data_IF_855943677853
#
_entry.id   IF_855943677853
#
_cell.length_a   1.000
_cell.length_b   1.000
_cell.length_c   1.000
_cell.angle_alpha   90.00
_cell.angle_beta   90.00
_cell.angle_gamma   90.00
#
_symmetry.space_group_name_H-M   'P 1'
#
loop_
_entity.id
_entity.type
_entity.pdbx_description
1 polymer ?
#
# COMPACT_ATOMS: atom_id res chain seq x y z
N UNK A 1 -52.24 16.30 -36.56
CA UNK A 1 -51.64 17.41 -36.12
C UNK A 1 -52.23 17.41 -34.82
N UNK A 2 -52.06 16.94 -33.65
CA UNK A 2 -51.50 17.42 -32.13
C UNK A 2 -50.03 17.96 -31.93
N UNK A 3 -49.87 19.06 -31.80
CA UNK A 3 -49.14 19.75 -31.80
C UNK A 3 -49.50 20.28 -30.33
N UNK A 4 -48.14 20.05 -29.37
CA UNK A 4 -47.73 20.76 -28.05
C UNK A 4 -48.14 20.22 -26.75
N UNK A 5 -47.92 19.34 -26.42
CA UNK A 5 -47.48 19.06 -25.14
C UNK A 5 -47.19 17.61 -24.91
N UNK A 6 -46.05 17.01 -24.19
CA UNK A 6 -45.56 16.09 -24.37
C UNK A 6 -44.52 15.16 -23.39
N UNK A 7 -43.53 15.53 -23.12
CA UNK A 7 -42.13 15.45 -22.32
C UNK A 7 -41.67 16.21 -21.33
N UNK A 8 -41.98 18.00 -21.30
CA UNK A 8 -41.48 18.61 -20.82
C UNK A 8 -41.77 19.04 -19.08
N UNK A 9 -43.60 18.65 -19.59
CA UNK A 9 -44.11 17.96 -18.31
C UNK A 9 -44.18 16.77 -17.72
N UNK A 10 -43.29 16.11 -17.76
CA UNK A 10 -42.69 15.14 -17.00
C UNK A 10 -42.44 15.37 -15.83
N UNK A 11 -42.21 14.34 -14.47
CA UNK A 11 -42.05 14.63 -13.61
C UNK A 11 -40.40 14.25 -13.59
N UNK A 12 -39.51 14.90 -13.16
CA UNK A 12 -37.86 14.42 -13.35
C UNK A 12 -37.75 13.86 -12.43
N UNK A 13 -38.92 13.37 -11.13
CA UNK A 13 -38.52 12.49 -10.31
C UNK A 13 -38.87 10.93 -10.30
N UNK A 14 -39.73 11.25 -11.97
CA UNK A 14 -40.52 9.73 -12.29
C UNK A 14 -39.35 9.45 -13.67
N UNK A 15 -39.21 9.86 -14.60
CA UNK A 15 -38.37 10.40 -15.67
C UNK A 15 -36.98 10.89 -16.21
N UNK A 16 -36.20 10.34 -16.40
CA UNK A 16 -35.09 11.05 -17.20
C UNK A 16 -35.33 11.64 -18.12
N UNK A 17 -35.52 13.29 -18.09
CA UNK A 17 -36.31 13.94 -19.49
C UNK A 17 -34.92 14.19 -20.12
N UNK A 18 -34.70 14.06 -21.65
CA UNK A 18 -33.68 14.69 -22.70
C UNK A 18 -34.35 15.86 -23.71
N UNK A 19 -33.93 16.73 -23.80
CA UNK A 19 -34.62 17.59 -24.81
C UNK A 19 -33.28 17.89 -25.36
N UNK A 20 -33.69 17.89 -27.31
CA UNK A 20 -32.95 18.87 -28.39
C UNK A 20 -31.23 18.19 -28.21
N UNK A 21 -31.78 16.11 -28.17
CA UNK A 21 -29.97 15.83 -27.89
C UNK A 21 -29.41 15.66 -29.79
N UNK A 22 -28.63 16.53 -29.45
CA UNK A 22 -27.42 16.68 -31.23
C UNK A 22 -26.27 16.10 -30.86
N UNK A 23 -26.13 15.25 -30.22
CA UNK A 23 -24.70 14.79 -30.47
C UNK A 23 -24.22 13.56 -31.65
N UNK A 24 -22.87 13.72 -32.71
CA UNK A 24 -23.16 12.95 -33.44
C UNK A 24 -24.25 13.14 -34.29
N UNK A 25 -24.87 12.27 -34.57
CA UNK A 25 -25.96 12.07 -35.99
C UNK A 25 -26.92 11.90 -34.97
N UNK A 26 -27.04 12.67 -34.24
CA UNK A 26 -28.56 12.69 -33.54
C UNK A 26 -29.41 13.83 -33.88
N UNK A 27 -30.37 14.01 -34.28
CA UNK A 27 -31.29 15.34 -35.33
C UNK A 27 -32.35 15.87 -34.33
N UNK A 28 -31.23 16.29 -32.97
CA UNK A 28 -32.59 17.16 -32.05
C UNK A 28 -33.17 16.32 -31.80
N UNK A 29 -32.88 15.40 -30.69
CA UNK A 29 -34.26 14.49 -30.51
C UNK A 29 -34.69 14.49 -29.11
N UNK A 30 -35.90 14.63 -28.75
CA UNK A 30 -36.96 14.46 -27.34
C UNK A 30 -37.04 13.61 -26.90
N UNK A 31 -36.80 12.76 -25.92
CA UNK A 31 -36.80 11.61 -25.03
C UNK A 31 -37.39 11.35 -23.58
N UNK A 32 -38.01 10.67 -23.14
CA UNK A 32 -37.96 10.58 -21.86
C UNK A 32 -38.19 9.14 -21.46
N UNK A 33 -37.07 8.92 -20.67
CA UNK A 33 -36.99 7.35 -19.65
C UNK A 33 -37.35 7.32 -18.27
N UNK A 34 -38.49 6.16 -18.24
CA UNK A 34 -38.71 5.99 -17.20
C UNK A 34 -37.33 5.82 -16.01
N UNK A 35 -37.53 6.09 -15.01
CA UNK A 35 -36.45 5.88 -13.93
C UNK A 35 -36.69 4.53 -13.08
N UNK A 36 -35.62 3.66 -12.99
CA UNK A 36 -35.58 2.47 -11.96
C UNK A 36 -35.97 1.43 -13.41
N UNK A 37 -36.41 1.34 -14.63
CA UNK A 37 -36.60 0.25 -15.12
C UNK A 37 -35.55 -0.19 -16.02
N UNK A 38 -35.33 -1.35 -16.22
CA UNK A 38 -34.19 -1.59 -17.36
C UNK A 38 -35.03 -1.22 -18.47
N UNK A 39 -34.28 -0.65 -19.33
CA UNK A 39 -33.86 0.31 -20.94
C UNK A 39 -33.61 -0.61 -21.35
N UNK A 40 -34.04 -0.60 -22.73
CA UNK A 40 -33.06 -1.34 -24.02
C UNK A 40 -33.35 -0.47 -25.08
N UNK A 41 -31.73 0.43 -25.53
CA UNK A 41 -32.32 0.96 -26.85
C UNK A 41 -31.48 0.07 -27.88
N UNK A 42 -32.59 -0.05 -28.68
CA UNK A 42 -32.15 -1.03 -29.80
C UNK A 42 -32.37 -0.21 -31.30
N UNK A 43 -32.11 -0.67 -32.61
CA UNK A 43 -31.76 0.05 -33.92
C UNK A 43 -30.41 -0.41 -34.66
N UNK A 44 -30.55 -0.41 -36.28
CA UNK A 44 -29.50 -0.77 -37.11
C UNK A 44 -27.98 0.08 -36.69
N UNK A 45 -27.19 -0.60 -36.86
CA UNK A 45 -26.09 -0.01 -37.02
C UNK A 45 -25.64 1.67 -37.17
N UNK A 46 -24.80 2.45 -36.85
CA UNK A 46 -24.82 3.66 -36.74
C UNK A 46 -26.24 4.71 -36.83
N UNK A 47 -27.49 3.97 -35.64
CA UNK A 47 -28.58 4.15 -35.49
C UNK A 47 -28.69 5.72 -34.54
N UNK A 48 -27.41 5.77 -33.50
CA UNK A 48 -27.68 6.66 -33.02
C UNK A 48 -27.29 6.05 -31.58
N UNK A 49 -27.70 4.88 -31.60
CA UNK A 49 -27.60 4.37 -29.66
C UNK A 49 -26.20 4.70 -29.35
N UNK A 50 -25.34 4.40 -29.28
CA UNK A 50 -24.04 4.49 -28.66
C UNK A 50 -24.45 6.21 -28.64
N UNK A 51 -24.49 7.34 -29.54
CA UNK A 51 -24.05 8.71 -29.14
C UNK A 51 -25.73 9.17 -27.96
N UNK A 52 -26.64 8.46 -28.10
CA UNK A 52 -27.61 8.91 -26.58
C UNK A 52 -27.72 8.45 -25.49
N UNK A 53 -26.73 6.99 -25.61
CA UNK A 53 -26.49 6.29 -24.16
C UNK A 53 -25.23 6.60 -23.62
N UNK A 54 -24.04 6.94 -24.40
CA UNK A 54 -22.90 6.56 -24.04
C UNK A 54 -22.54 8.31 -24.04
N UNK A 55 -22.75 9.08 -25.52
CA UNK A 55 -22.10 10.14 -25.16
C UNK A 55 -22.65 11.24 -24.92
N UNK A 56 -24.09 10.62 -24.71
CA UNK A 56 -25.59 12.08 -23.93
C UNK A 56 -25.53 11.60 -22.58
N UNK A 57 -26.17 10.62 -22.29
CA UNK A 57 -26.50 10.22 -21.04
C UNK A 57 -25.24 9.54 -20.24
N UNK A 58 -24.56 8.94 -20.33
CA UNK A 58 -23.48 8.70 -19.52
C UNK A 58 -22.67 10.10 -19.90
N UNK A 59 -22.03 10.75 -20.35
CA UNK A 59 -21.46 11.73 -20.33
C UNK A 59 -21.93 12.98 -19.37
N UNK A 60 -23.15 12.95 -19.70
CA UNK A 60 -23.37 14.35 -18.80
C UNK A 60 -24.28 13.58 -17.56
N UNK A 61 -24.35 12.55 -17.15
CA UNK A 61 -24.44 11.61 -15.97
C UNK A 61 -23.32 11.84 -15.45
N UNK A 62 -21.79 11.73 -15.51
CA UNK A 62 -20.67 11.69 -15.46
C UNK A 62 -20.31 13.10 -14.73
N UNK A 63 -20.13 13.89 -16.18
CA UNK A 63 -19.75 15.23 -15.63
C UNK A 63 -20.19 15.86 -14.64
N UNK A 64 -22.06 15.73 -14.46
CA UNK A 64 -22.26 16.31 -13.25
C UNK A 64 -21.98 15.72 -11.95
N UNK A 65 -22.12 14.49 -11.76
CA UNK A 65 -21.65 14.06 -10.38
C UNK A 65 -19.68 14.36 -10.29
N UNK A 66 -19.10 14.69 -11.38
CA UNK A 66 -17.84 14.79 -10.92
C UNK A 66 -17.54 16.43 -10.56
N UNK A 67 -18.61 17.66 -11.02
CA UNK A 67 -19.20 18.60 -11.09
C UNK A 67 -19.50 19.08 -9.30
N UNK A 68 -20.02 17.73 -9.14
CA UNK A 68 -20.65 18.20 -7.26
C UNK A 68 -19.41 17.73 -7.02
N UNK A 69 -18.27 17.19 -6.72
CA UNK A 69 -17.23 16.91 -6.28
C UNK A 69 -16.03 18.40 -5.31
N UNK A 70 -15.31 18.56 -4.47
CA UNK A 70 -14.78 19.22 -4.17
C UNK A 70 -13.94 20.24 -5.09
N UNK A 71 -13.59 21.46 -5.10
CA UNK A 71 -12.72 22.36 -6.35
C UNK A 71 -11.48 21.76 -6.15
N UNK A 72 -10.74 20.73 -5.21
CA UNK A 72 -9.49 20.15 -5.29
C UNK A 72 -9.93 18.75 -6.19
N UNK A 73 -10.90 18.06 -5.99
CA UNK A 73 -11.10 17.05 -6.55
C UNK A 73 -10.91 17.26 -8.09
N UNK A 74 -12.03 18.25 -8.78
CA UNK A 74 -12.57 18.38 -9.89
C UNK A 74 -10.72 19.04 -10.37
N UNK A 75 -9.57 19.25 -9.88
CA UNK A 75 -8.25 19.23 -10.67
C UNK A 75 -7.75 18.09 -10.88
N UNK A 76 -8.09 16.94 -10.67
CA UNK A 76 -7.37 15.60 -11.22
C UNK A 76 -8.50 14.77 -12.07
N UNK A 77 -10.07 15.05 -12.00
CA UNK A 77 -10.78 14.87 -12.86
C UNK A 77 -10.71 15.39 -14.11
N UNK A 78 -10.45 15.16 -15.23
CA UNK A 78 -10.05 15.95 -16.04
C UNK A 78 -11.46 16.41 -16.75
N UNK A 79 -11.56 17.96 -17.65
CA UNK A 79 -12.92 18.46 -17.64
C UNK A 79 -13.48 17.43 -18.72
N UNK A 80 -14.83 16.88 -18.39
CA UNK A 80 -15.36 16.57 -19.04
C UNK A 80 -16.37 17.36 -20.14
N UNK A 81 -16.55 17.28 -21.69
CA UNK A 81 -17.09 17.88 -22.65
C UNK A 81 -18.93 17.71 -22.35
N UNK A 82 -19.35 19.34 -22.18
CA UNK A 82 -20.78 19.11 -22.05
C UNK A 82 -21.15 18.57 -23.41
N UNK A 83 -21.81 17.27 -23.28
CA UNK A 83 -22.55 17.06 -24.65
C UNK A 83 -23.63 18.16 -25.26
N UNK A 84 -23.55 17.64 -26.51
CA UNK A 84 -24.57 18.92 -27.46
C UNK A 84 -25.98 18.59 -26.98
N UNK A 85 -26.61 19.06 -25.62
CA UNK A 85 -28.02 18.81 -25.41
C UNK A 85 -28.30 19.97 -25.15
N UNK A 86 -29.80 20.38 -25.31
CA UNK A 86 -30.69 21.81 -24.51
C UNK A 86 -30.56 21.62 -23.17
N UNK A 87 -31.15 20.10 -22.61
CA UNK A 87 -31.05 19.89 -21.50
C UNK A 87 -31.24 18.36 -21.22
N UNK A 88 -30.97 18.34 -19.68
CA UNK A 88 -31.32 17.20 -19.11
C UNK A 88 -31.74 17.09 -17.74
N UNK A 89 -32.99 16.46 -18.22
CA UNK A 89 -33.51 16.58 -16.29
C UNK A 89 -33.65 15.50 -15.80
N UNK A 90 -33.67 14.72 -14.44
CA UNK A 90 -33.67 14.30 -13.66
C UNK A 90 -32.59 12.42 -13.84
N UNK A 91 -32.05 12.89 -13.99
CA UNK A 91 -30.08 12.48 -14.55
C UNK A 91 -29.26 12.17 -13.17
N UNK A 92 -29.11 10.68 -13.00
CA UNK A 92 -28.14 9.97 -11.73
C UNK A 92 -27.44 10.28 -12.15
N UNK A 93 -25.93 10.04 -10.95
CA UNK A 93 -24.71 9.36 -11.94
C UNK A 93 -24.54 8.35 -12.40
N UNK A 94 -23.75 8.24 -13.27
CA UNK A 94 -23.67 7.07 -14.24
C UNK A 94 -22.77 6.18 -14.24
N UNK A 95 -22.46 5.39 -14.40
CA UNK A 95 -21.71 4.44 -14.96
C UNK A 95 -21.69 3.77 -15.96
N UNK A 96 -20.84 3.74 -16.95
CA UNK A 96 -20.73 3.10 -18.06
C UNK A 96 -19.76 1.62 -18.02
N UNK A 97 -20.49 0.27 -18.52
CA UNK A 97 -19.92 -0.60 -18.54
C UNK A 97 -19.80 -1.14 -20.07
N UNK A 98 -18.52 -1.08 -20.60
CA UNK A 98 -18.00 -1.44 -21.98
C UNK A 98 -17.24 -2.20 -22.40
N UNK A 99 -17.67 -2.94 -23.18
CA UNK A 99 -16.26 -3.92 -23.60
C UNK A 99 -15.05 -3.68 -24.58
N UNK A 100 -14.71 -2.55 -23.29
CA UNK A 100 -13.07 -1.66 -24.17
C UNK A 100 -12.22 -2.49 -23.47
N UNK A 101 -10.87 -3.10 -24.35
CA UNK A 101 -9.90 -3.83 -24.37
C UNK A 101 -9.07 -2.66 -23.18
N UNK A 102 -9.39 -2.65 -21.73
CA UNK A 102 -8.30 -1.84 -20.91
C UNK A 102 -6.86 -2.38 -21.07
N UNK A 103 -5.90 -1.25 -21.02
CA UNK A 103 -4.21 -1.90 -21.38
C UNK A 103 -4.22 -3.01 -20.21
N UNK A 104 -3.53 -3.53 -20.60
CA UNK A 104 -3.22 -4.89 -20.22
C UNK A 104 -1.94 -4.76 -19.27
N UNK A 105 -2.13 -4.20 -18.12
CA UNK A 105 -1.34 -4.29 -17.10
C UNK A 105 -0.67 -5.60 -16.45
N UNK A 106 0.41 -6.17 -16.72
CA UNK A 106 0.70 -7.69 -17.07
C UNK A 106 0.95 -8.32 -14.85
N UNK A 107 0.95 -7.38 -14.58
CA UNK A 107 0.65 -7.70 -12.86
C UNK A 107 -0.65 -7.49 -12.46
N UNK A 108 -1.87 -7.15 -13.36
CA UNK A 108 -3.06 -7.41 -13.30
C UNK A 108 -3.78 -8.73 -13.36
N UNK A 109 -4.57 -9.38 -12.56
CA UNK A 109 -5.47 -10.62 -12.69
C UNK A 109 -6.69 -10.61 -12.17
N UNK A 110 -8.04 -11.33 -12.43
CA UNK A 110 -8.84 -11.03 -12.39
C UNK A 110 -9.39 -11.13 -10.60
N UNK A 111 -8.25 -11.66 -9.72
CA UNK A 111 -8.50 -11.54 -8.56
C UNK A 111 -8.07 -9.56 -8.42
N UNK A 112 -7.19 -9.37 -8.63
CA UNK A 112 -7.17 -7.54 -8.36
C UNK A 112 -8.46 -7.15 -9.12
N UNK A 113 -8.53 -7.72 -10.17
CA UNK A 113 -9.71 -6.20 -11.09
C UNK A 113 -11.18 -6.56 -10.50
N UNK A 114 -11.50 -7.71 -9.63
CA UNK A 114 -12.49 -8.07 -9.04
C UNK A 114 -12.50 -7.59 -7.27
N UNK A 115 -11.07 -7.19 -6.67
CA UNK A 115 -10.27 -6.42 -5.31
C UNK A 115 -11.27 -8.15 -4.29
N UNK A 116 -11.73 -9.21 -4.69
CA UNK A 116 -11.24 -10.13 -4.11
C UNK A 116 -9.65 -10.69 -3.73
N UNK A 117 -8.85 -10.60 -4.44
CA UNK A 117 -7.45 -10.64 -4.19
C UNK A 117 -6.95 -10.09 -2.59
N UNK A 118 -7.89 -8.43 -2.25
CA UNK A 118 -7.76 -7.63 -1.04
C UNK A 118 -8.19 -8.22 -0.35
N UNK A 119 -9.30 -8.73 -0.23
CA UNK A 119 -10.03 -9.54 0.86
C UNK A 119 -9.40 -10.99 1.03
N UNK A 120 -8.70 -11.75 0.27
CA UNK A 120 -7.77 -13.00 0.44
C UNK A 120 -6.85 -12.46 1.15
N UNK A 121 -6.08 -11.24 1.00
CA UNK A 121 -4.92 -10.85 1.72
C UNK A 121 -5.14 -10.49 2.91
N UNK A 122 -6.20 -9.92 3.54
CA UNK A 122 -6.50 -9.79 4.76
C UNK A 122 -7.23 -10.90 5.83
N UNK A 123 -7.56 -11.90 4.85
CA UNK A 123 -8.17 -13.32 5.20
C UNK A 123 -6.94 -14.22 5.60
N UNK A 124 -5.90 -14.06 4.63
CA UNK A 124 -4.37 -14.69 5.35
C UNK A 124 -3.48 -13.92 6.16
N UNK A 125 -3.74 -12.54 6.75
CA UNK A 125 -3.05 -11.43 7.16
C UNK A 125 -3.49 -12.15 8.65
N UNK A 126 -5.10 -12.32 8.93
CA UNK A 126 -6.12 -12.48 10.14
C UNK A 126 -5.85 -14.22 10.44
N UNK A 127 -5.87 -14.92 9.49
CA UNK A 127 -6.59 -16.44 10.16
C UNK A 127 -5.48 -17.44 9.16
N UNK A 128 -4.68 -16.48 8.53
CA UNK A 128 -3.52 -17.92 7.60
C UNK A 128 -2.08 -18.17 8.97
N UNK A 129 -1.76 -19.25 9.17
CA UNK A 129 -1.19 -20.16 9.51
C UNK A 129 0.21 -19.60 8.77
N UNK A 130 1.29 -19.07 9.22
CA UNK A 130 2.53 -18.96 8.38
C UNK A 130 3.24 -20.25 8.66
N UNK A 131 3.60 -21.03 7.44
CA UNK A 131 4.89 -22.45 7.99
C UNK A 131 6.27 -22.21 7.08
N UNK A 132 6.97 -22.46 7.68
CA UNK A 132 8.66 -22.31 7.54
C UNK A 132 8.60 -23.42 6.39
N UNK A 133 9.29 -22.57 5.00
CA UNK A 133 9.59 -23.66 3.96
C UNK A 133 10.45 -24.39 3.78
N UNK A 134 11.45 -23.89 4.80
CA UNK A 134 12.74 -24.73 5.07
C UNK A 134 12.48 -25.87 6.19
N UNK A 135 11.64 -25.30 7.54
CA UNK A 135 11.92 -26.34 8.53
C UNK A 135 10.18 -26.94 8.56
N UNK A 136 9.37 -26.65 7.98
CA UNK A 136 8.10 -27.33 8.23
C UNK A 136 6.80 -26.89 9.37
N UNK A 137 7.54 -26.31 10.16
CA UNK A 137 7.22 -25.70 11.51
C UNK A 137 6.29 -24.46 11.48
N UNK A 138 5.42 -24.41 12.04
CA UNK A 138 4.34 -23.17 12.03
C UNK A 138 5.31 -22.02 12.98
N UNK A 139 5.38 -20.79 12.02
CA UNK A 139 6.17 -19.46 12.46
C UNK A 139 5.17 -19.08 13.30
N UNK A 140 6.15 -18.90 14.73
CA UNK A 140 5.26 -17.88 15.87
C UNK A 140 6.06 -17.34 16.32
N UNK A 141 5.58 -16.21 17.20
CA UNK A 141 6.27 -15.42 17.85
C UNK A 141 6.99 -16.02 19.13
N UNK A 142 8.07 -15.98 18.96
CA UNK A 142 9.34 -16.65 19.94
C UNK A 142 9.11 -15.69 21.56
N UNK A 143 8.97 -16.36 22.49
CA UNK A 143 9.53 -15.29 23.67
C UNK A 143 11.01 -15.89 23.99
N UNK A 144 11.07 -14.98 24.91
CA UNK A 144 12.43 -15.39 25.33
C UNK A 144 12.84 -16.37 26.20
N UNK A 145 11.73 -16.75 26.85
CA UNK A 145 11.63 -18.58 27.00
C UNK A 145 12.17 -19.31 26.24
N UNK A 146 11.66 -19.33 25.35
CA UNK A 146 11.59 -19.88 24.05
C UNK A 146 13.06 -19.94 23.78
N UNK A 147 13.88 -19.02 23.84
CA UNK A 147 15.20 -18.97 23.03
C UNK A 147 15.79 -19.17 24.17
N UNK A 148 15.77 -18.80 25.16
CA UNK A 148 16.30 -19.75 26.60
C UNK A 148 16.75 -21.05 26.42
N UNK A 149 15.52 -21.92 26.00
CA UNK A 149 15.12 -22.70 25.93
C UNK A 149 15.87 -23.72 24.89
N UNK A 150 15.67 -23.27 23.44
CA UNK A 150 16.10 -23.58 22.03
C UNK A 150 18.40 -23.40 22.73
N UNK A 151 18.37 -22.59 22.99
CA UNK A 151 19.95 -22.55 23.92
C UNK A 151 20.56 -23.65 24.40
N UNK A 152 19.73 -23.83 25.27
CA UNK A 152 20.08 -25.09 26.31
C UNK A 152 20.09 -26.52 25.62
N UNK A 153 19.37 -26.64 24.94
CA UNK A 153 18.64 -28.04 23.65
C UNK A 153 20.44 -27.97 23.04
N UNK A 154 21.27 -27.15 22.99
CA UNK A 154 22.30 -27.28 22.17
C UNK A 154 23.52 -27.77 22.99
N UNK A 155 24.30 -28.64 22.34
CA UNK A 155 25.60 -30.06 22.58
C UNK A 155 25.98 -29.27 23.76
N UNK A 156 26.69 -29.72 25.06
CA UNK A 156 26.98 -29.22 25.95
C UNK A 156 28.81 -28.67 25.01
N UNK A 157 29.57 -27.12 25.63
CA UNK A 157 30.76 -26.92 25.01
C UNK A 157 30.14 -26.23 23.95
N UNK A 158 29.54 -25.90 23.63
CA UNK A 158 28.83 -25.33 22.47
C UNK A 158 29.11 -23.51 22.88
N UNK A 159 29.75 -22.38 22.30
CA UNK A 159 29.99 -21.60 22.43
C UNK A 159 29.00 -20.33 21.14
N UNK A 160 28.06 -19.76 22.60
CA UNK A 160 27.14 -19.11 22.02
C UNK A 160 27.31 -17.51 21.97
N UNK A 161 27.05 -16.96 20.67
CA UNK A 161 27.17 -15.41 20.70
C UNK A 161 25.80 -14.45 20.44
N UNK A 162 25.50 -13.79 21.72
CA UNK A 162 24.11 -13.13 21.36
C UNK A 162 24.39 -11.71 20.28
N UNK A 163 23.81 -11.34 19.12
CA UNK A 163 23.98 -10.26 18.39
C UNK A 163 22.82 -9.75 18.75
N UNK A 164 23.10 -7.91 18.40
CA UNK A 164 21.69 -7.68 18.15
C UNK A 164 22.14 -6.16 17.08
N UNK A 165 20.87 -6.42 16.44
CA UNK A 165 21.54 -5.46 14.51
C UNK A 165 22.29 -3.76 15.08
N UNK A 166 22.92 -3.80 14.83
CA UNK A 166 23.72 -2.14 14.85
C UNK A 166 22.70 -1.20 14.13
N UNK A 167 22.24 -0.34 14.87
CA UNK A 167 21.21 0.83 14.12
C UNK A 167 22.00 2.20 14.17
N UNK A 168 22.23 3.24 13.16
CA UNK A 168 22.76 4.28 13.05
C UNK A 168 21.53 5.23 12.71
N UNK A 169 21.49 6.68 13.84
CA UNK A 169 21.02 7.78 14.07
C UNK A 169 20.87 8.68 12.83
N UNK A 170 20.12 9.24 12.90
CA UNK A 170 20.51 10.30 11.21
C UNK A 170 20.94 11.48 11.88
N UNK A 171 22.11 12.28 10.90
CA UNK A 171 23.10 12.88 11.62
C UNK A 171 24.16 12.69 12.20
N UNK A 172 24.03 11.46 12.42
CA UNK A 172 25.94 10.49 13.06
C UNK A 172 26.86 9.74 11.86
N UNK A 173 27.82 9.53 12.57
CA UNK A 173 28.60 8.73 11.15
C UNK A 173 28.77 7.39 12.28
N UNK A 174 29.14 6.46 11.94
CA UNK A 174 28.95 5.06 12.35
C UNK A 174 30.07 5.09 13.28
N UNK A 175 31.08 5.72 13.47
CA UNK A 175 32.13 6.05 14.60
C UNK A 175 31.52 7.00 15.78
N UNK A 176 30.57 7.70 15.42
CA UNK A 176 30.14 8.37 16.61
C UNK A 176 29.50 7.50 17.53
N UNK A 177 28.51 6.39 16.80
CA UNK A 177 28.13 5.97 17.24
C UNK A 177 28.32 4.65 18.21
N UNK A 178 29.23 4.25 17.61
CA UNK A 178 30.41 3.18 18.21
C UNK A 178 31.33 3.28 18.87
N UNK A 179 31.71 4.91 19.57
CA UNK A 179 32.22 5.84 20.34
C UNK A 179 31.15 5.47 21.52
N UNK A 180 29.79 5.84 21.27
CA UNK A 180 28.75 6.05 22.38
C UNK A 180 28.65 4.07 23.24
N UNK A 181 28.57 3.45 21.92
CA UNK A 181 28.32 2.51 22.50
C UNK A 181 29.88 1.72 23.48
N UNK A 182 30.88 2.46 22.90
CA UNK A 182 31.94 2.12 23.81
C UNK A 182 31.73 2.76 25.35
N UNK A 183 31.44 4.04 25.32
CA UNK A 183 31.09 4.85 26.58
C UNK A 183 30.01 4.07 27.46
N UNK A 184 28.91 3.27 26.77
CA UNK A 184 27.88 2.38 27.32
C UNK A 184 28.47 0.97 27.95
N UNK A 185 29.88 0.67 27.36
CA UNK A 185 30.57 -0.56 28.13
C UNK A 185 30.21 -1.58 27.32
N UNK A 186 29.77 -1.15 26.00
CA UNK A 186 30.13 -2.36 24.86
C UNK A 186 31.28 -2.38 23.89
N UNK A 187 31.66 -3.41 24.30
CA UNK A 187 33.37 -3.39 23.73
C UNK A 187 33.61 -4.20 22.38
N UNK A 188 32.68 -5.14 21.83
CA UNK A 188 33.21 -6.16 20.59
C UNK A 188 31.61 -5.57 19.50
N UNK A 189 32.13 -5.61 18.57
CA UNK A 189 30.95 -5.97 17.08
C UNK A 189 31.45 -7.21 16.19
N UNK A 190 30.65 -7.52 15.57
CA UNK A 190 30.93 -8.47 14.55
C UNK A 190 30.68 -7.54 13.03
N UNK A 191 31.57 -7.87 12.77
CA UNK A 191 31.46 -7.07 11.12
C UNK A 191 31.90 -7.99 9.94
N UNK A 192 31.16 -8.56 9.28
CA UNK A 192 31.15 -9.32 7.98
C UNK A 192 31.70 -10.58 8.66
N UNK A 193 30.92 -11.09 9.81
CA UNK A 193 31.01 -12.35 10.35
C UNK A 193 32.39 -12.44 11.00
N UNK A 194 33.66 -11.53 11.44
CA UNK A 194 34.42 -11.07 12.10
C UNK A 194 34.08 -10.73 13.50
N UNK A 195 34.27 -10.89 14.74
CA UNK A 195 34.00 -10.46 16.10
C UNK A 195 35.48 -9.48 16.02
N UNK A 196 35.60 -7.75 15.88
CA UNK A 196 36.58 -7.08 16.61
C UNK A 196 36.08 -6.31 17.54
N UNK A 197 37.56 -5.96 18.26
CA UNK A 197 36.66 -4.57 19.48
C UNK A 197 37.02 -2.83 18.42
N UNK A 198 35.71 -2.46 19.39
CA UNK A 198 35.00 -1.49 18.75
C UNK A 198 36.51 -0.32 18.67
N UNK A 199 37.59 -0.35 19.91
CA UNK A 199 39.05 0.38 19.71
C UNK A 199 39.51 0.17 18.38
N UNK A 200 39.50 -1.36 17.69
CA UNK A 200 40.50 -1.24 16.89
C UNK A 200 39.82 -1.26 15.42
N UNK A 201 38.86 -0.72 15.60
CA UNK A 201 38.41 -0.42 14.39
C UNK A 201 37.93 1.29 14.51
N UNK A 202 37.78 1.77 15.69
CA UNK A 202 38.15 3.02 15.71
C UNK A 202 39.76 3.73 14.62
N UNK A 203 40.77 2.96 15.15
CA UNK A 203 41.69 2.59 15.19
C UNK A 203 41.78 2.51 13.26
N UNK A 204 41.48 1.46 12.88
CA UNK A 204 41.68 1.13 11.19
C UNK A 204 40.54 2.67 10.90
N UNK A 205 41.29 2.78 9.59
CA UNK A 205 40.74 3.90 8.93
C UNK A 205 40.24 3.24 7.68
N UNK A 206 38.91 2.70 8.03
CA UNK A 206 37.97 2.04 6.99
C UNK A 206 37.20 3.05 6.59
N UNK A 207 37.34 3.03 5.32
CA UNK A 207 36.80 4.42 5.00
C UNK A 207 34.93 4.18 4.96
N UNK A 208 33.92 2.75 5.08
CA UNK A 208 33.38 2.47 5.15
C UNK A 208 32.14 3.24 6.59
N UNK A 209 33.08 3.42 7.51
CA UNK A 209 32.37 4.08 8.93
C UNK A 209 32.59 5.72 9.05
N UNK A 210 32.83 6.33 8.00
CA UNK A 210 33.23 7.56 8.08
C UNK A 210 31.91 8.11 7.17
N UNK A 211 31.14 7.36 6.23
CA UNK A 211 29.94 7.61 5.85
C UNK A 211 28.43 8.45 6.78
N UNK A 212 28.18 9.72 6.74
CA UNK A 212 27.35 10.07 7.04
C UNK A 212 25.61 9.95 6.66
N UNK A 213 25.13 9.30 7.68
CA UNK A 213 24.22 9.18 7.27
C UNK A 213 22.93 9.94 6.93
N UNK A 214 23.03 10.46 5.18
CA UNK A 214 22.02 11.63 5.24
C UNK A 214 20.57 11.64 6.15
N UNK A 215 20.84 13.03 6.34
CA UNK A 215 19.40 13.14 7.09
C UNK A 215 17.91 13.18 6.48
N UNK A 216 17.19 12.37 6.62
CA UNK A 216 15.74 12.63 5.78
C UNK A 216 15.31 13.64 5.09
N UNK A 217 14.92 13.00 3.67
CA UNK A 217 15.30 14.14 2.56
C UNK A 217 13.54 14.80 3.33
N UNK A 218 13.01 15.91 3.43
CA UNK A 218 12.16 16.92 3.59
C UNK A 218 11.06 16.39 3.05
N UNK A 219 10.21 15.39 3.40
CA UNK A 219 8.64 15.09 3.07
C UNK A 219 7.97 14.94 3.77
N UNK A 220 7.08 16.48 4.52
CA UNK A 220 5.66 16.73 4.97
C UNK A 220 5.94 15.73 6.59
N UNK A 221 5.84 16.80 7.49
CA UNK A 221 5.14 17.04 8.59
C UNK A 221 5.27 15.70 9.79
N UNK A 222 6.77 15.80 9.87
CA UNK A 222 7.34 15.08 11.33
C UNK A 222 8.46 15.25 11.45
N UNK A 223 8.97 16.05 13.13
CA UNK A 223 10.46 16.17 13.15
C UNK A 223 10.67 14.56 14.30
N UNK A 224 10.69 13.52 13.30
CA UNK A 224 11.07 12.24 13.91
C UNK A 224 12.70 12.39 14.44
N UNK A 225 12.75 12.58 15.47
CA UNK A 225 14.10 12.76 15.83
C UNK A 225 14.79 11.63 16.01
N UNK A 226 13.85 10.13 15.43
CA UNK A 226 14.15 8.67 16.48
C UNK A 226 14.88 8.12 14.80
N UNK A 227 14.81 8.80 13.81
CA UNK A 227 15.13 8.07 12.20
C UNK A 227 16.65 7.50 12.60
N UNK A 228 16.11 5.87 12.37
CA UNK A 228 17.51 5.21 12.69
C UNK A 228 17.29 4.09 11.30
N UNK A 229 18.70 4.00 11.01
CA UNK A 229 18.91 2.69 9.91
C UNK A 229 20.12 1.55 10.81
N UNK A 230 19.71 0.46 10.28
CA UNK A 230 20.38 -0.40 10.26
C UNK A 230 21.05 -0.75 9.36
N UNK A 231 22.20 -0.65 9.79
CA UNK A 231 23.41 -0.87 9.03
C UNK A 231 24.01 -2.85 8.43
N UNK A 232 23.85 -2.51 7.48
CA UNK A 232 24.06 -4.15 7.14
C UNK A 232 25.65 -4.51 7.74
N UNK A 233 25.50 -5.85 7.83
CA UNK A 233 26.90 -6.67 8.03
C UNK A 233 27.41 -5.92 9.58
N UNK A 234 26.80 -5.01 10.10
CA UNK A 234 27.47 -4.91 11.57
C UNK A 234 26.24 -5.23 12.39
N UNK A 235 27.21 -6.09 13.68
CA UNK A 235 26.39 -6.35 14.82
C UNK A 235 27.07 -6.03 16.14
N UNK A 236 26.17 -5.55 17.11
CA UNK A 236 26.52 -5.95 18.52
C UNK A 236 27.08 -6.90 18.79
N UNK A 237 28.02 -7.20 19.84
CA UNK A 237 28.09 -8.43 20.61
C UNK A 237 27.59 -7.87 21.90
N UNK A 238 26.11 -8.51 21.87
CA UNK A 238 25.52 -8.57 23.55
C UNK A 238 26.55 -9.45 24.63
N UNK A 239 26.40 -10.62 24.23
CA UNK A 239 27.00 -11.55 25.76
C UNK A 239 27.79 -12.44 24.64
N UNK A 240 28.52 -13.25 25.24
CA UNK A 240 29.41 -14.91 25.05
C UNK A 240 29.02 -15.32 25.94
N UNK A 241 28.34 -17.13 25.43
CA UNK A 241 27.78 -18.13 26.63
C UNK A 241 28.48 -18.95 26.00
N UNK A 242 29.52 -19.56 27.22
CA UNK A 242 29.67 -20.94 27.04
C UNK A 242 28.85 -22.66 27.23
N UNK A 243 28.23 -23.02 26.94
CA UNK A 243 27.36 -24.26 27.49
C UNK A 243 28.45 -24.91 28.39
N UNK A 244 28.83 -25.05 29.58
CA UNK A 244 29.38 -25.97 30.89
C UNK A 244 28.11 -26.65 31.07
N UNK A 245 28.63 -27.56 31.44
CA UNK A 245 27.57 -29.18 32.28
C UNK A 245 26.12 -28.40 33.20
N UNK A 246 25.10 -29.52 33.14
CA UNK A 246 23.70 -28.95 33.60
C UNK A 246 23.69 -27.58 34.17
N UNK A 247 23.11 -26.49 32.82
CA UNK A 247 23.41 -25.65 32.86
C UNK A 247 22.75 -24.29 34.04
N UNK A 248 23.52 -24.47 35.17
CA UNK A 248 22.61 -23.54 36.24
C UNK A 248 22.16 -22.14 35.96
N UNK A 249 20.88 -21.74 36.85
CA UNK A 249 19.51 -20.97 36.42
C UNK A 249 20.72 -19.50 36.43
N UNK A 250 21.54 -19.33 37.00
CA UNK A 250 22.32 -17.84 36.81
C UNK A 250 22.84 -17.75 35.27
N UNK A 251 23.01 -19.09 34.60
CA UNK A 251 23.65 -18.68 33.00
C UNK A 251 22.41 -18.59 31.84
N UNK A 252 20.75 -19.41 32.87
CA UNK A 252 19.62 -18.89 32.09
C UNK A 252 18.92 -17.59 32.59
N UNK A 253 19.33 -16.88 33.55
CA UNK A 253 19.03 -16.11 33.93
C UNK A 253 19.95 -14.89 33.16
N UNK A 254 20.99 -14.92 32.43
CA UNK A 254 22.11 -14.35 32.33
C UNK A 254 21.83 -14.09 30.32
N UNK A 255 21.19 -15.51 29.88
CA UNK A 255 21.00 -15.06 29.00
C UNK A 255 19.29 -14.25 27.87
N UNK A 256 18.40 -14.81 29.41
CA UNK A 256 17.30 -13.86 29.36
C UNK A 256 17.43 -12.85 29.25
N UNK A 257 18.44 -11.58 29.95
CA UNK A 257 18.67 -10.57 30.37
C UNK A 257 19.37 -9.87 29.06
N UNK A 258 20.16 -10.48 28.56
CA UNK A 258 20.97 -10.26 26.98
C UNK A 258 20.11 -10.08 26.15
#
# INVERSE_FOLDING_TARGET
MAAGNGIANLDPKKFIIIKGAAVHNLKKIDVALPRNNFIVITGVSGSGKSSLAFDTLYAEGQRRYVESLSSYARQFIGRMDKPKVDYINGIAPAIAIEQKVNTRNPRSTVGTSTEIYDYLKLLFARAGRTISPVSGKEVKKHTVSDVVDYVCELKLGTKVFIFSPFTQRAGRTIKDELNILLQKGFARVEYKGEVLRIENILDQKIAAFNKKMPAPKKSAKTKDENYSQTVKDLNILIDRVALVDELDDDTKSRIADS
#
